data_IF_994715882440
#
_entry.id   IF_994715882440
#
_cell.length_a   1.000
_cell.length_b   1.000
_cell.length_c   1.000
_cell.angle_alpha   90.00
_cell.angle_beta   90.00
_cell.angle_gamma   90.00
#
_symmetry.space_group_name_H-M   'P 1'
#
loop_
_entity.id
_entity.type
_entity.pdbx_description
1 polymer ?
#
# COMPACT_ATOMS: atom_id res chain seq x y z
N UNK A 1 9.67 -10.79 -15.21
CA UNK A 1 10.49 -8.99 -15.88
C UNK A 1 8.80 -8.12 -15.56
N UNK A 2 8.28 -7.43 -14.54
CA UNK A 2 7.39 -7.40 -14.93
C UNK A 2 7.23 -5.74 -15.53
N UNK A 3 6.94 -5.26 -16.39
CA UNK A 3 6.52 -3.93 -16.71
C UNK A 3 5.13 -3.58 -16.25
N UNK A 4 5.30 -2.16 -15.94
CA UNK A 4 4.59 -1.54 -15.59
C UNK A 4 3.13 -1.61 -16.46
N UNK A 5 1.88 -1.95 -15.79
CA UNK A 5 0.41 -2.04 -17.43
C UNK A 5 0.00 -0.64 -17.28
N UNK A 6 0.32 0.01 -16.28
CA UNK A 6 -0.29 1.66 -16.45
C UNK A 6 0.95 2.20 -17.73
N UNK A 7 1.98 2.32 -17.00
CA UNK A 7 2.99 3.50 -18.12
C UNK A 7 3.67 2.63 -19.30
N UNK A 8 4.15 1.40 -18.98
CA UNK A 8 5.03 0.30 -19.86
C UNK A 8 6.31 0.68 -19.64
N UNK A 9 6.66 1.65 -18.51
CA UNK A 9 8.10 1.33 -18.18
C UNK A 9 8.73 0.09 -17.19
N UNK A 10 9.72 -0.07 -17.41
CA UNK A 10 10.04 -0.92 -16.51
C UNK A 10 10.07 -1.12 -14.87
N UNK A 11 10.40 -1.69 -14.35
CA UNK A 11 10.12 -2.22 -13.19
C UNK A 11 11.14 -2.87 -12.75
N UNK A 12 11.98 -2.33 -11.55
CA UNK A 12 12.84 -3.25 -11.46
C UNK A 12 12.33 -4.50 -10.34
N UNK A 13 12.67 -5.84 -10.76
CA UNK A 13 12.50 -6.98 -9.84
C UNK A 13 12.47 -6.62 -8.56
N UNK A 14 11.48 -6.36 -7.31
CA UNK A 14 11.02 -6.41 -6.01
C UNK A 14 10.80 -4.93 -5.85
N UNK A 15 10.50 -3.79 -6.84
CA UNK A 15 9.91 -2.33 -7.10
C UNK A 15 8.22 -2.36 -7.09
N UNK A 16 7.33 -2.22 -6.44
CA UNK A 16 5.70 -1.96 -6.02
C UNK A 16 5.34 -1.19 -7.03
N UNK A 17 6.24 -0.21 -7.64
CA UNK A 17 6.02 0.69 -8.05
C UNK A 17 6.95 1.15 -9.29
N UNK A 18 5.72 1.55 -10.49
CA UNK A 18 6.57 1.91 -11.26
C UNK A 18 7.24 3.50 -11.02
N UNK A 19 8.18 4.21 -11.89
CA UNK A 19 8.14 5.83 -11.84
C UNK A 19 7.21 6.68 -12.27
N UNK A 20 5.83 6.01 -12.96
CA UNK A 20 4.85 7.06 -13.15
C UNK A 20 4.20 7.07 -12.26
N UNK A 21 4.17 6.60 -10.85
CA UNK A 21 3.03 6.18 -9.73
C UNK A 21 2.09 5.26 -10.11
N UNK A 22 2.32 4.17 -10.81
CA UNK A 22 1.42 2.97 -10.56
C UNK A 22 1.78 1.46 -9.77
N UNK A 23 1.21 1.40 -9.02
CA UNK A 23 1.01 0.14 -8.42
C UNK A 23 1.43 -0.93 -9.02
N UNK A 24 2.54 -1.72 -9.65
CA UNK A 24 2.54 -2.93 -10.34
C UNK A 24 2.89 -4.76 -10.15
N UNK A 25 2.44 -4.67 -8.90
CA UNK A 25 1.27 -5.80 -8.03
C UNK A 25 2.52 -6.83 -8.43
N UNK A 26 3.48 -7.49 -7.56
CA UNK A 26 4.44 -8.59 -7.62
C UNK A 26 5.01 -8.79 -6.19
N UNK A 27 3.92 -8.69 -5.17
CA UNK A 27 4.44 -9.32 -3.71
C UNK A 27 4.13 -11.06 -3.71
N UNK A 28 4.86 -11.79 -4.35
CA UNK A 28 4.92 -13.33 -2.86
C UNK A 28 4.93 -12.78 -1.97
N UNK A 29 3.76 -12.46 -1.43
CA UNK A 29 3.60 -12.82 0.41
C UNK A 29 4.56 -13.62 1.01
N UNK A 30 5.69 -13.62 0.92
CA UNK A 30 6.57 -14.56 1.77
C UNK A 30 6.42 -14.44 3.32
N UNK A 31 5.94 -15.16 4.04
CA UNK A 31 5.56 -15.48 5.31
C UNK A 31 6.47 -14.74 6.38
N UNK A 32 7.44 -13.92 5.82
CA UNK A 32 9.07 -14.03 6.90
C UNK A 32 9.23 -12.57 6.97
N UNK A 33 8.26 -11.78 6.54
CA UNK A 33 8.64 -10.08 6.65
C UNK A 33 7.40 -9.02 6.95
N UNK A 34 6.16 -10.03 6.88
CA UNK A 34 4.39 -9.28 6.70
C UNK A 34 4.92 -7.64 7.24
N UNK A 35 5.36 -7.86 8.46
CA UNK A 35 5.22 -6.12 9.34
C UNK A 35 5.96 -5.18 8.29
N UNK A 36 7.02 -5.41 8.08
CA UNK A 36 7.88 -4.46 7.12
C UNK A 36 6.98 -4.32 5.74
N UNK A 37 6.64 -5.33 5.12
CA UNK A 37 5.65 -4.83 4.20
C UNK A 37 4.29 -3.83 4.00
N UNK A 38 4.06 -4.50 5.41
CA UNK A 38 2.42 -3.40 5.44
C UNK A 38 3.14 -2.10 6.00
N UNK A 39 4.65 -1.74 6.59
CA UNK A 39 5.19 -0.89 6.94
C UNK A 39 5.36 0.20 5.57
N UNK A 40 6.32 -0.73 4.84
CA UNK A 40 6.26 -0.35 3.63
C UNK A 40 5.13 0.79 2.74
N UNK A 41 4.19 -0.34 2.79
CA UNK A 41 2.89 0.04 2.25
C UNK A 41 2.07 0.79 2.00
N UNK A 42 2.20 1.41 3.58
CA UNK A 42 1.82 2.47 4.36
C UNK A 42 2.63 3.96 4.38
N UNK A 43 4.17 3.68 3.94
CA UNK A 43 5.06 4.84 3.83
C UNK A 43 4.98 5.45 2.53
N UNK A 44 4.48 3.96 1.49
CA UNK A 44 3.86 4.70 -0.07
C UNK A 44 2.70 5.30 -0.26
N UNK A 45 1.77 4.76 0.65
CA UNK A 45 0.46 5.76 0.72
C UNK A 45 0.52 7.16 1.29
N UNK A 46 1.58 7.44 2.45
CA UNK A 46 1.47 8.55 2.82
C UNK A 46 2.28 9.50 1.80
N UNK A 47 3.37 8.78 0.87
CA UNK A 47 4.17 9.96 -0.27
C UNK A 47 3.17 10.11 -1.66
N UNK A 48 1.95 9.03 -1.87
CA UNK A 48 1.02 9.82 -2.64
C UNK A 48 0.34 10.80 -2.57
N UNK A 49 -0.16 10.68 -1.30
CA UNK A 49 -1.13 11.41 -0.47
C UNK A 49 -0.23 12.72 -0.18
N UNK A 50 0.93 12.77 0.00
CA UNK A 50 1.71 13.91 -0.03
C UNK A 50 2.38 14.47 -1.17
N UNK A 51 1.56 13.54 -2.41
CA UNK A 51 1.95 14.04 -3.83
C UNK A 51 0.65 14.74 -4.36
N UNK A 52 -0.38 14.80 -3.68
CA UNK A 52 -2.05 14.62 -4.09
C UNK A 52 -2.59 14.26 -4.87
N UNK A 53 -2.03 12.48 -5.00
CA UNK A 53 -2.56 11.40 -5.27
C UNK A 53 -3.75 10.58 -4.24
N UNK A 54 -4.93 11.40 -4.28
CA UNK A 54 -5.61 10.58 -2.90
C UNK A 54 -6.10 9.13 -3.59
N UNK A 55 -6.38 8.88 -4.80
CA UNK A 55 -6.99 7.72 -5.50
C UNK A 55 -5.74 6.70 -5.31
N UNK A 56 -4.45 7.01 -5.37
CA UNK A 56 -3.70 5.56 -5.36
C UNK A 56 -3.36 5.75 -3.84
N UNK A 57 -3.35 6.75 -3.08
CA UNK A 57 -3.02 6.79 -1.76
C UNK A 57 -4.69 5.69 -0.61
N UNK A 58 -5.73 5.92 -1.27
CA UNK A 58 -6.83 5.25 -1.12
C UNK A 58 -6.76 4.02 -1.35
N UNK A 59 -6.43 3.31 -2.75
CA UNK A 59 -5.77 2.20 -3.22
C UNK A 59 -5.22 1.26 -2.07
N UNK A 60 -4.09 1.88 -1.40
CA UNK A 60 -2.67 1.54 -0.75
C UNK A 60 -3.40 0.91 0.67
N UNK A 61 -4.29 2.51 1.32
CA UNK A 61 -4.75 2.30 2.40
C UNK A 61 -5.62 0.94 2.77
N UNK A 62 -6.43 0.95 1.67
CA UNK A 62 -7.44 -0.47 1.85
C UNK A 62 -6.60 -1.87 1.53
N UNK A 63 -5.40 -1.89 0.49
CA UNK A 63 -5.14 -3.04 0.40
C UNK A 63 -4.53 -3.05 1.81
N UNK A 64 -3.59 -2.52 2.84
CA UNK A 64 -3.18 -3.02 3.99
C UNK A 64 -4.35 -3.37 4.95
N UNK A 65 -5.22 -3.07 4.89
CA UNK A 65 -6.29 -3.17 5.56
C UNK A 65 -6.81 -4.78 4.84
N UNK A 66 -7.03 -4.76 3.70
CA UNK A 66 -7.60 -6.23 3.45
C UNK A 66 -6.44 -7.00 3.70
N UNK A 67 -4.66 -6.77 3.43
CA UNK A 67 -3.82 -7.73 3.93
C UNK A 67 -4.05 -8.21 5.53
N UNK A 68 -4.48 -7.16 6.24
CA UNK A 68 -4.20 -7.59 7.57
C UNK A 68 -5.61 -8.08 8.38
N UNK A 69 -6.87 -7.96 7.44
CA UNK A 69 -8.08 -8.42 8.19
C UNK A 69 -8.00 -10.01 7.37
N UNK A 70 -7.54 -9.92 5.96
CA UNK A 70 -7.05 -11.46 5.34
C UNK A 70 -6.51 -12.35 6.15
N UNK A 71 -5.41 -11.80 6.96
CA UNK A 71 -4.73 -12.67 8.09
C UNK A 71 -5.27 -13.14 9.89
N UNK A 72 -5.07 -14.15 9.99
CA UNK A 72 -5.06 -14.73 11.74
C UNK A 72 -4.19 -13.42 12.37
N UNK A 73 -4.93 -13.27 13.27
CA UNK A 73 -4.53 -12.36 14.27
C UNK A 73 -2.80 -13.06 14.79
N UNK A 74 -2.34 -14.21 14.78
CA UNK A 74 -1.34 -14.72 15.40
C UNK A 74 -0.32 -14.26 14.33
N UNK A 75 -0.59 -14.64 12.94
CA UNK A 75 0.51 -13.92 11.95
C UNK A 75 0.82 -12.75 11.64
N UNK A 76 0.18 -11.60 12.12
CA UNK A 76 0.08 -10.18 11.76
C UNK A 76 1.59 -9.91 12.57
N UNK A 77 1.72 -10.35 13.48
CA UNK A 77 2.49 -9.84 14.15
C UNK A 77 2.31 -8.19 14.86
N UNK A 78 3.71 -7.14 14.66
CA UNK A 78 2.89 -5.65 15.25
C UNK A 78 2.20 -4.77 13.49
N UNK A 79 1.60 -5.91 12.74
CA UNK A 79 1.16 -5.24 11.28
C UNK A 79 -0.10 -4.74 12.18
N UNK A 80 -0.79 -5.23 12.91
CA UNK A 80 -1.99 -4.94 13.39
C UNK A 80 -2.31 -3.03 13.85
N UNK A 81 -0.94 -3.22 14.21
CA UNK A 81 -0.72 -1.27 14.28
C UNK A 81 -1.47 -0.85 13.49
N UNK A 82 -1.19 -0.80 12.13
CA UNK A 82 -1.32 -0.33 10.79
C UNK A 82 -2.72 0.00 10.43
N UNK A 83 -3.72 -0.83 10.85
CA UNK A 83 -5.19 -0.83 10.61
C UNK A 83 -5.69 0.46 10.82
N UNK A 84 -5.70 0.96 12.11
CA UNK A 84 -6.43 2.09 12.50
C UNK A 84 -5.87 3.19 11.90
N UNK A 85 -4.41 2.75 11.99
CA UNK A 85 -3.71 4.33 11.31
C UNK A 85 -4.21 4.29 9.88
N UNK A 86 -4.26 3.47 9.23
CA UNK A 86 -4.83 3.34 7.64
C UNK A 86 -6.47 3.71 7.91
N UNK A 87 -7.21 3.13 8.06
CA UNK A 87 -8.50 4.10 8.40
C UNK A 87 -8.72 5.50 9.13
N UNK A 88 -7.63 5.75 9.37
CA UNK A 88 -7.82 7.30 10.04
C UNK A 88 -7.12 8.24 8.81
N UNK A 89 -5.62 7.37 8.45
CA UNK A 89 -5.75 8.59 7.11
C UNK A 89 -6.96 8.19 5.78
N UNK A 90 -7.44 7.00 5.35
CA UNK A 90 -8.18 7.19 4.62
C UNK A 90 -9.73 8.43 4.73
N UNK A 91 -9.73 7.99 6.04
CA UNK A 91 -10.94 9.34 7.06
C UNK A 91 -10.37 10.78 6.33
N UNK A 92 -9.43 11.31 6.88
CA UNK A 92 -8.53 12.09 6.42
C UNK A 92 -8.36 12.83 4.74
N UNK A 93 -8.12 11.41 4.07
CA UNK A 93 -8.43 11.79 2.45
C UNK A 93 -9.50 11.91 2.02
N UNK A 94 -10.16 11.29 2.98
CA UNK A 94 -11.95 11.16 1.96
C UNK A 94 -12.76 13.30 2.22
N UNK A 95 -12.28 13.30 3.46
CA UNK A 95 -12.45 14.88 3.68
C UNK A 95 -11.51 15.72 3.30
N UNK A 96 -10.61 15.49 2.84
CA UNK A 96 -9.25 16.90 1.82
C UNK A 96 -9.66 16.57 0.83
N UNK A 97 -10.34 15.48 -0.15
CA UNK A 97 -10.69 15.30 -1.28
C UNK A 97 -11.95 15.44 -1.47
N UNK A 98 -12.77 15.48 -0.96
CA UNK A 98 -14.24 16.05 -0.90
C UNK A 98 -15.17 14.44 -1.18
N UNK A 99 -14.46 13.49 -1.11
CA UNK A 99 -15.11 12.36 -1.48
C UNK A 99 -16.29 11.98 -0.64
#
# INVERSE_FOLDING_TARGET
>A
MPTCPNCGSWVDEGDSICSCGASVGGFSLGTENFENEIRELYRQAHVFRDKGNYYDAIKLYEEIIDEIDGRNLNDCGDAWFFRPKAEKELEEIRKRAKL
#
